data_IF_176349169827
#
_entry.id   IF_176349169827
#
_cell.length_a   1.000
_cell.length_b   1.000
_cell.length_c   1.000
_cell.angle_alpha   90.00
_cell.angle_beta   90.00
_cell.angle_gamma   90.00
#
_symmetry.space_group_name_H-M   'P 1'
#
loop_
_entity.id
_entity.type
_entity.pdbx_description
1 polymer ?
#
# COMPACT_ATOMS: atom_id res chain seq x y z
N UNK A 1 -11.19 -39.56 7.35
CA UNK A 1 -10.59 -38.86 6.11
C UNK A 1 -11.50 -37.50 6.21
N UNK A 2 -10.52 -36.14 6.94
CA UNK A 2 -10.77 -35.04 6.81
C UNK A 2 -9.50 -34.60 5.66
N UNK A 3 -10.32 -34.68 4.76
CA UNK A 3 -9.66 -33.76 3.74
C UNK A 3 -10.07 -32.59 3.93
N UNK A 4 -9.20 -31.24 4.28
CA UNK A 4 -9.09 -30.53 4.96
C UNK A 4 -9.46 -29.33 3.54
N UNK A 5 -9.95 -29.68 2.65
CA UNK A 5 -10.30 -28.54 1.74
C UNK A 5 -10.12 -27.22 2.05
N UNK A 6 -9.01 -26.52 2.37
CA UNK A 6 -9.24 -24.97 2.84
C UNK A 6 -9.98 -24.46 1.45
N UNK A 7 -10.98 -23.36 1.93
CA UNK A 7 -11.26 -22.66 0.60
C UNK A 7 -10.86 -21.58 -0.02
N UNK A 8 -11.56 -21.42 -1.11
CA UNK A 8 -10.71 -20.36 -2.23
C UNK A 8 -10.25 -19.20 -1.37
N UNK A 9 -9.59 -18.46 -2.00
CA UNK A 9 -9.41 -16.97 -1.34
C UNK A 9 -9.84 -16.08 -2.62
N UNK A 10 -10.39 -15.63 -2.41
CA UNK A 10 -10.35 -14.38 -4.04
C UNK A 10 -9.91 -12.90 -3.64
N UNK A 11 -9.26 -13.03 -4.49
CA UNK A 11 -8.75 -11.45 -4.42
C UNK A 11 -9.33 -10.58 -6.00
N UNK A 12 -10.17 -9.38 -5.38
CA UNK A 12 -10.38 -8.33 -6.35
C UNK A 12 -9.85 -6.97 -6.40
N UNK A 13 -8.66 -7.27 -7.15
CA UNK A 13 -7.40 -6.41 -7.73
C UNK A 13 -7.59 -5.49 -9.17
N UNK A 14 -7.26 -4.36 -8.90
CA UNK A 14 -7.25 -3.54 -10.40
C UNK A 14 -7.04 -1.69 -9.91
N UNK A 15 -6.93 -0.97 -10.82
CA UNK A 15 -6.36 0.21 -10.32
C UNK A 15 -7.36 0.93 -9.85
N UNK A 16 -6.85 1.87 -8.75
CA UNK A 16 -8.03 2.93 -7.99
C UNK A 16 -9.33 3.54 -8.98
N UNK A 17 -10.50 4.00 -8.61
CA UNK A 17 -11.47 4.15 -8.83
C UNK A 17 -11.86 2.93 -10.26
N UNK A 18 -11.57 1.84 -9.84
CA UNK A 18 -12.02 0.89 -11.14
C UNK A 18 -13.80 0.15 -10.49
N UNK A 19 -13.89 0.68 -9.45
CA UNK A 19 -15.18 -0.13 -9.17
C UNK A 19 -14.63 -1.69 -7.80
N UNK A 20 -13.82 -1.63 -7.38
CA UNK A 20 -13.48 -3.12 -6.63
C UNK A 20 -14.22 -3.20 -5.22
N UNK A 21 -14.58 -2.15 -4.88
CA UNK A 21 -15.61 -2.17 -3.71
C UNK A 21 -16.85 -2.52 -4.17
N UNK A 22 -17.40 -2.03 -5.30
CA UNK A 22 -18.66 -2.58 -5.21
C UNK A 22 -18.92 -3.44 -5.45
N UNK A 23 -17.71 -4.34 -6.39
CA UNK A 23 -17.75 -5.70 -7.31
C UNK A 23 -17.39 -6.70 -5.74
N UNK A 24 -16.60 -6.19 -4.58
CA UNK A 24 -16.52 -7.01 -3.39
C UNK A 24 -17.49 -6.96 -2.47
N UNK A 25 -18.42 -5.94 -2.72
CA UNK A 25 -20.00 -5.74 -2.03
C UNK A 25 -21.00 -6.75 -2.39
N UNK A 26 -20.77 -6.80 -3.63
CA UNK A 26 -21.70 -7.95 -4.23
C UNK A 26 -21.44 -8.92 -4.31
N UNK A 27 -19.94 -9.22 -4.45
CA UNK A 27 -19.66 -10.87 -4.25
C UNK A 27 -19.73 -11.29 -2.70
N UNK A 28 -19.40 -10.78 -1.59
CA UNK A 28 -19.37 -10.69 -0.78
C UNK A 28 -21.21 -11.14 -0.50
N UNK A 29 -21.95 -10.71 -0.92
CA UNK A 29 -23.33 -10.63 -0.39
C UNK A 29 -23.98 -12.20 -1.54
N UNK A 30 -23.27 -12.25 -2.79
CA UNK A 30 -23.54 -13.58 -3.54
C UNK A 30 -23.33 -14.54 -2.71
N UNK A 31 -21.99 -14.48 -2.20
CA UNK A 31 -21.25 -16.31 -1.63
C UNK A 31 -20.83 -16.19 -0.29
N UNK A 32 -21.78 -15.46 0.88
CA UNK A 32 -21.80 -15.71 2.76
C UNK A 32 -20.49 -14.82 2.59
N UNK A 33 -20.12 -13.66 2.17
CA UNK A 33 -18.27 -13.70 1.96
C UNK A 33 -18.44 -12.42 3.47
N UNK A 34 -17.05 -11.96 3.44
CA UNK A 34 -16.61 -11.07 4.49
C UNK A 34 -15.62 -10.40 3.51
N UNK A 35 -15.30 -9.06 3.37
CA UNK A 35 -14.31 -8.16 3.09
C UNK A 35 -12.99 -8.03 3.71
N UNK A 36 -11.89 -8.36 3.37
CA UNK A 36 -10.53 -7.99 4.42
C UNK A 36 -10.22 -7.39 3.38
N UNK A 37 -9.83 -5.48 3.64
CA UNK A 37 -8.75 -4.70 3.06
C UNK A 37 -7.76 -5.06 2.54
N UNK A 38 -7.20 -4.83 1.32
CA UNK A 38 -6.31 -4.93 0.89
C UNK A 38 -5.06 -3.18 0.02
N UNK A 39 -6.20 -2.24 0.81
CA UNK A 39 -5.39 -1.14 0.55
C UNK A 39 -4.08 -0.38 1.91
N UNK A 40 -3.48 -0.34 1.63
CA UNK A 40 -2.25 0.26 2.49
C UNK A 40 -2.49 2.01 2.88
N UNK A 41 -3.44 2.61 2.49
CA UNK A 41 -3.74 3.78 2.83
C UNK A 41 -5.10 3.73 3.87
N UNK A 42 -5.83 2.62 3.76
CA UNK A 42 -7.09 2.43 4.39
C UNK A 42 -7.21 1.91 5.55
N UNK A 43 -5.72 1.59 6.25
CA UNK A 43 -5.54 0.97 6.98
C UNK A 43 -5.45 1.58 8.43
N UNK A 44 -5.15 3.33 8.21
CA UNK A 44 -5.02 4.40 8.66
C UNK A 44 -6.07 4.79 9.38
N UNK A 45 -6.47 5.03 10.71
CA UNK A 45 -7.26 6.03 11.50
C UNK A 45 -7.79 7.42 10.94
N UNK A 46 -8.77 7.50 11.12
CA UNK A 46 -8.57 9.54 10.51
C UNK A 46 -8.53 9.49 9.03
N UNK A 47 -8.58 8.44 8.19
CA UNK A 47 -8.12 8.74 6.64
C UNK A 47 -8.99 8.12 6.10
N UNK A 48 -10.33 9.23 5.77
CA UNK A 48 -11.40 8.59 4.92
C UNK A 48 -11.66 9.02 3.57
N UNK A 49 -11.65 10.45 3.58
CA UNK A 49 -12.35 11.44 2.16
C UNK A 49 -10.93 10.60 1.17
N UNK A 50 -9.49 10.65 1.62
CA UNK A 50 -8.70 10.63 0.44
C UNK A 50 -8.53 9.48 0.17
N UNK A 51 -8.40 8.55 0.87
CA UNK A 51 -8.30 6.81 0.74
C UNK A 51 -9.78 6.11 -0.11
N UNK A 52 -11.14 7.04 -0.04
CA UNK A 52 -12.27 6.58 -0.40
C UNK A 52 -12.60 5.26 0.18
N UNK A 53 -12.66 5.14 1.59
CA UNK A 53 -13.19 3.87 2.11
C UNK A 53 -14.67 4.02 2.15
N UNK A 54 -14.83 2.68 2.08
CA UNK A 54 -16.73 2.38 2.06
C UNK A 54 -17.16 2.68 3.35
N UNK A 55 -17.77 4.06 3.68
CA UNK A 55 -18.26 4.05 5.13
C UNK A 55 -19.33 3.22 5.49
N UNK A 56 -19.59 2.75 6.94
CA UNK A 56 -20.40 2.14 7.25
C UNK A 56 -21.70 1.86 6.86
N UNK A 57 -22.46 3.27 5.80
CA UNK A 57 -23.71 2.81 5.46
C UNK A 57 -24.01 2.57 4.14
N UNK A 58 -22.53 2.53 3.54
CA UNK A 58 -22.35 2.12 2.29
C UNK A 58 -21.76 0.45 2.04
N UNK A 59 -21.66 0.05 3.43
CA UNK A 59 -21.20 -1.20 3.41
C UNK A 59 -21.93 -2.18 3.21
N UNK A 60 -23.30 -1.85 3.23
CA UNK A 60 -24.43 -2.85 2.98
C UNK A 60 -24.45 -3.72 4.64
N UNK A 61 -24.17 -3.80 5.24
CA UNK A 61 -23.95 -4.86 6.28
C UNK A 61 -22.68 -5.78 5.85
N UNK A 62 -21.55 -5.54 5.31
CA UNK A 62 -20.77 -6.75 5.27
C UNK A 62 -19.59 -5.79 5.92
N UNK A 63 -19.23 -7.35 6.46
CA UNK A 63 -18.04 -6.82 7.42
C UNK A 63 -16.77 -6.38 6.50
N UNK A 64 -16.15 -5.34 7.32
CA UNK A 64 -15.07 -4.76 5.92
C UNK A 64 -13.69 -5.18 7.09
N UNK A 65 -12.74 -6.20 7.28
CA UNK A 65 -11.56 -6.26 7.84
C UNK A 65 -10.26 -5.43 7.56
N UNK A 66 -9.34 -5.11 8.50
CA UNK A 66 -7.99 -4.26 8.26
C UNK A 66 -8.24 -3.14 7.83
N UNK A 67 -9.35 -2.40 7.99
CA UNK A 67 -9.86 -1.26 8.06
C UNK A 67 -9.61 -0.53 9.12
N UNK A 68 -9.27 1.11 9.19
CA UNK A 68 -8.71 1.92 10.23
C UNK A 68 -8.04 0.70 11.37
N UNK A 69 -7.37 0.28 11.18
CA UNK A 69 -6.13 -0.74 12.28
C UNK A 69 -5.43 0.04 12.77
N UNK A 70 -4.72 0.97 12.42
CA UNK A 70 -3.37 1.53 12.71
C UNK A 70 -3.38 3.14 12.78
N UNK A 71 -2.79 3.60 13.65
CA UNK A 71 -2.86 5.30 14.16
C UNK A 71 -2.14 5.86 12.60
N UNK A 72 -2.25 6.90 12.42
CA UNK A 72 -1.21 7.39 11.41
C UNK A 72 0.24 7.45 11.20
N UNK A 73 0.82 7.78 12.23
CA UNK A 73 2.13 7.79 12.93
C UNK A 73 2.43 6.41 12.60
N UNK A 74 2.03 5.21 12.73
CA UNK A 74 2.64 3.94 13.05
C UNK A 74 2.74 3.38 11.45
N UNK A 75 3.89 2.67 11.12
CA UNK A 75 4.48 2.21 10.09
C UNK A 75 4.36 0.62 9.82
N UNK A 76 2.60 0.76 9.38
CA UNK A 76 2.05 -1.03 9.13
C UNK A 76 2.72 -1.62 7.91
N UNK A 77 3.96 -2.82 8.22
CA UNK A 77 4.63 -3.40 7.25
C UNK A 77 3.81 -4.23 6.33
N UNK A 78 4.17 -4.88 4.96
CA UNK A 78 3.43 -5.80 4.40
C UNK A 78 3.69 -7.11 5.16
N UNK A 79 4.73 -7.36 5.69
CA UNK A 79 4.58 -8.52 6.65
C UNK A 79 3.69 -8.81 7.54
N UNK A 80 3.46 -7.71 8.39
CA UNK A 80 2.68 -7.31 9.73
C UNK A 80 1.00 -7.41 9.04
N UNK A 81 1.35 -6.73 7.68
CA UNK A 81 -0.34 -7.22 7.41
C UNK A 81 -0.55 -8.17 6.80
N UNK A 82 0.05 -9.18 6.14
CA UNK A 82 -0.10 -10.50 5.41
C UNK A 82 -0.43 -11.38 7.01
N UNK A 83 0.66 -11.45 8.07
CA UNK A 83 0.27 -12.09 9.46
C UNK A 83 -1.21 -11.62 10.07
N UNK A 84 -1.89 -10.42 10.14
CA UNK A 84 -3.21 -9.86 10.62
C UNK A 84 -4.15 -10.93 9.36
N UNK A 85 -4.16 -10.40 7.92
CA UNK A 85 -4.91 -10.95 7.49
C UNK A 85 -5.12 -12.52 7.42
N UNK A 86 -3.88 -13.16 7.58
CA UNK A 86 -3.89 -14.78 8.18
C UNK A 86 -4.77 -15.22 8.77
N UNK A 87 -4.71 -14.19 10.29
CA UNK A 87 -5.81 -14.61 11.29
C UNK A 87 -7.22 -14.05 10.85
N UNK A 88 -7.16 -12.88 9.92
CA UNK A 88 -8.73 -12.49 10.07
C UNK A 88 -9.13 -13.94 8.96
N UNK A 89 -8.73 -14.08 8.11
CA UNK A 89 -9.29 -15.53 6.85
C UNK A 89 -9.30 -16.40 7.89
N UNK A 90 -8.38 -16.97 8.72
CA UNK A 90 -9.19 -18.12 9.51
C UNK A 90 -9.98 -17.85 10.74
N UNK A 91 -10.55 -16.91 11.15
CA UNK A 91 -11.80 -16.43 11.75
C UNK A 91 -13.03 -16.35 10.62
N UNK A 92 -12.87 -15.86 9.19
CA UNK A 92 -13.79 -15.99 8.42
C UNK A 92 -14.09 -17.65 8.17
N UNK A 93 -13.20 -17.86 7.79
CA UNK A 93 -13.20 -19.53 7.59
C UNK A 93 -13.95 -20.58 8.78
N UNK A 94 -13.62 -19.92 9.62
CA UNK A 94 -13.99 -20.74 10.57
C UNK A 94 -15.59 -20.85 10.93
N UNK A 95 -15.78 -20.01 10.59
CA UNK A 95 -17.54 -19.14 10.30
C UNK A 95 -18.27 -19.79 9.16
N UNK A 96 -17.58 -20.50 8.34
CA UNK A 96 -18.04 -21.14 7.09
C UNK A 96 -18.65 -20.23 6.00
N UNK A 97 -17.75 -18.82 6.17
CA UNK A 97 -17.82 -17.66 5.17
C UNK A 97 -16.80 -17.87 4.46
N UNK A 98 -17.13 -16.74 3.31
CA UNK A 98 -15.65 -16.53 2.00
C UNK A 98 -15.28 -15.52 2.62
N UNK A 99 -13.50 -15.53 2.54
CA UNK A 99 -12.52 -14.60 2.68
C UNK A 99 -12.19 -13.73 1.44
N UNK A 100 -12.45 -12.65 1.06
CA UNK A 100 -12.48 -11.49 0.00
C UNK A 100 -11.57 -10.55 0.52
N UNK A 101 -10.29 -10.57 -0.26
CA UNK A 101 -9.25 -9.67 -0.70
C UNK A 101 -9.42 -8.34 -1.36
N UNK A 102 -10.04 -7.02 -1.30
CA UNK A 102 -10.54 -6.16 -2.11
C UNK A 102 -9.53 -4.81 -2.03
N UNK A 103 -8.40 -4.86 -3.30
CA UNK A 103 -7.70 -3.27 -2.97
C UNK A 103 -6.70 -3.62 -4.14
N UNK A 104 -5.39 -2.38 -3.99
CA UNK A 104 -4.93 -2.10 -5.11
C UNK A 104 -3.30 -2.31 -4.59
N UNK A 105 -3.26 -2.80 -3.34
CA UNK A 105 -1.44 -2.95 -3.16
C UNK A 105 -1.36 -4.30 -3.61
N UNK A 106 -0.35 -4.58 -4.53
CA UNK A 106 0.23 -5.85 -4.50
C UNK A 106 1.05 -6.35 -4.09
N UNK A 107 1.75 -5.07 -3.28
CA UNK A 107 2.74 -5.84 -2.38
C UNK A 107 2.03 -6.72 -1.01
N UNK A 108 1.12 -6.23 -0.68
CA UNK A 108 0.33 -6.88 0.52
C UNK A 108 -0.31 -8.01 0.38
N UNK A 109 -0.49 -8.66 -1.35
CA UNK A 109 -0.94 -9.80 -1.68
C UNK A 109 0.43 -10.56 -2.09
N UNK A 110 1.55 -10.43 -2.36
CA UNK A 110 2.89 -10.56 -2.49
C UNK A 110 3.20 -10.80 -0.93
N UNK A 111 3.17 -10.39 -0.17
CA UNK A 111 3.08 -10.76 1.35
C UNK A 111 2.23 -11.95 2.03
N UNK A 112 1.55 -11.77 1.41
CA UNK A 112 0.19 -12.98 1.88
C UNK A 112 0.73 -14.14 1.42
N UNK A 113 1.02 -14.44 -0.01
CA UNK A 113 1.45 -15.08 -0.94
C UNK A 113 3.02 -15.82 -1.21
N UNK A 114 3.82 -15.10 -0.37
CA UNK A 114 4.87 -15.32 -0.52
C UNK A 114 6.27 -15.32 1.38
N UNK A 115 6.43 -15.95 1.45
CA UNK A 115 7.53 -16.33 2.77
C UNK A 115 8.78 -15.20 2.01
N UNK A 116 9.61 -13.83 2.38
CA UNK A 116 9.95 -13.46 2.75
C UNK A 116 11.23 -13.52 3.15
N UNK A 117 12.35 -13.39 2.88
CA UNK A 117 13.72 -13.56 3.76
C UNK A 117 13.30 -12.32 5.28
N UNK A 118 13.96 -13.45 6.19
CA UNK A 118 13.94 -12.29 7.54
C UNK A 118 15.11 -11.60 7.62
N UNK A 119 14.89 -10.02 7.40
CA UNK A 119 15.63 -9.13 6.84
C UNK A 119 15.81 -9.00 8.55
N UNK A 120 17.88 -8.56 8.98
CA UNK A 120 18.24 -8.42 10.03
C UNK A 120 17.24 -7.08 10.79
N UNK A 121 17.63 -6.66 11.57
CA UNK A 121 17.27 -5.55 12.53
C UNK A 121 17.73 -4.87 11.91
N UNK A 122 17.19 -3.18 11.75
CA UNK A 122 17.68 -2.18 10.92
C UNK A 122 18.38 -0.84 12.11
N UNK A 123 19.12 -0.49 12.27
CA UNK A 123 19.39 0.75 12.96
C UNK A 123 18.74 1.95 12.42
N UNK A 124 17.51 2.58 13.25
CA UNK A 124 16.89 3.54 12.66
C UNK A 124 17.41 5.03 12.19
N UNK A 125 18.86 5.15 12.51
CA UNK A 125 19.38 5.99 12.63
C UNK A 125 20.09 6.44 11.17
N UNK A 126 20.02 5.32 10.29
CA UNK A 126 20.65 5.36 9.23
C UNK A 126 19.54 5.73 7.92
N UNK A 127 18.40 5.55 8.04
CA UNK A 127 17.32 6.25 7.02
C UNK A 127 17.59 7.55 7.07
N UNK A 128 17.61 8.17 8.05
CA UNK A 128 17.52 10.18 8.63
C UNK A 128 19.03 10.55 7.61
N UNK A 129 19.85 9.75 7.98
CA UNK A 129 21.05 9.85 7.35
C UNK A 129 21.07 9.55 5.96
N UNK A 130 20.90 8.83 4.52
CA UNK A 130 20.31 8.54 3.78
C UNK A 130 19.88 9.27 3.19
N UNK A 131 18.73 9.69 3.57
CA UNK A 131 17.96 10.90 3.33
C UNK A 131 18.90 11.77 2.83
N UNK A 132 19.28 12.51 4.04
CA UNK A 132 20.13 14.03 3.58
C UNK A 132 21.31 13.30 2.44
N UNK A 133 22.05 12.41 2.69
CA UNK A 133 22.76 11.88 1.29
C UNK A 133 21.92 12.06 -0.12
N UNK A 134 20.71 11.66 -0.32
CA UNK A 134 19.83 11.99 -1.53
C UNK A 134 19.96 12.82 -1.72
N UNK A 135 19.39 13.93 -0.41
CA UNK A 135 19.23 15.51 -1.01
C UNK A 135 20.12 16.17 -1.51
N UNK A 136 21.40 16.03 -0.86
CA UNK A 136 22.67 16.63 -1.25
C UNK A 136 23.34 16.34 -2.45
N UNK A 137 23.12 14.79 -2.59
CA UNK A 137 24.08 14.23 -3.61
C UNK A 137 23.50 13.50 -4.23
N UNK A 138 22.10 13.60 -4.63
CA UNK A 138 21.50 12.58 -5.36
C UNK A 138 20.98 11.25 -5.51
N UNK A 139 20.45 10.44 -6.43
CA UNK A 139 19.77 9.43 -6.11
C UNK A 139 20.73 8.15 -6.61
N UNK A 140 21.63 8.77 -7.86
CA UNK A 140 22.68 8.49 -8.25
C UNK A 140 24.00 8.10 -7.41
N UNK A 141 24.39 9.24 -6.23
CA UNK A 141 25.28 8.99 -5.53
C UNK A 141 25.18 7.28 -4.73
N UNK A 142 23.90 7.23 -4.09
CA UNK A 142 23.83 6.44 -3.07
C UNK A 142 23.90 4.78 -3.82
N UNK A 143 23.42 5.36 -5.29
CA UNK A 143 23.80 3.75 -6.23
C UNK A 143 25.15 3.72 -6.36
N UNK A 144 26.12 4.60 -6.50
CA UNK A 144 27.35 4.02 -6.24
C UNK A 144 28.15 3.62 -4.89
N UNK A 145 27.40 3.97 -3.94
CA UNK A 145 27.71 3.00 -2.36
C UNK A 145 27.29 1.56 -2.47
N UNK A 146 25.80 1.96 -2.96
CA UNK A 146 25.40 0.39 -3.25
C UNK A 146 26.44 -0.46 -4.20
N UNK A 147 27.02 -0.10 -5.19
CA UNK A 147 27.88 -0.48 -6.75
C UNK A 147 29.18 -1.35 -5.83
N UNK A 148 29.49 -0.19 -4.39
CA UNK A 148 30.60 -0.95 -3.71
C UNK A 148 30.39 -1.73 -2.68
N UNK A 149 29.42 -2.29 -1.78
CA UNK A 149 28.73 -2.92 -0.99
C UNK A 149 27.98 -4.08 -1.40
N UNK A 150 27.09 -4.23 -2.65
CA UNK A 150 26.28 -5.16 -3.31
C UNK A 150 26.08 -4.98 -4.08
N UNK A 151 27.01 -4.86 -5.44
CA UNK A 151 27.72 -4.78 -6.93
C UNK A 151 25.90 -5.99 -7.44
N UNK A 152 25.61 -6.96 -6.91
CA UNK A 152 24.73 -7.60 -7.45
C UNK A 152 23.06 -7.09 -7.98
N UNK A 153 22.78 -6.29 -6.70
CA UNK A 153 21.88 -5.36 -6.24
C UNK A 153 21.93 -4.16 -6.53
N UNK A 154 23.05 -3.50 -7.16
CA UNK A 154 23.33 -2.14 -7.67
C UNK A 154 23.11 -2.52 -9.39
N UNK A 155 23.54 -3.85 -10.08
CA UNK A 155 23.10 -3.87 -11.28
C UNK A 155 21.55 -4.20 -11.18
N UNK A 156 21.10 -4.58 -10.77
CA UNK A 156 19.78 -5.06 -10.45
C UNK A 156 18.73 -3.73 -10.35
N UNK A 157 19.66 -2.66 -10.00
CA UNK A 157 18.42 -1.61 -9.37
C UNK A 157 18.63 -0.10 -10.48
N UNK A 158 17.96 0.45 -10.60
CA UNK A 158 17.95 1.15 -11.56
C UNK A 158 18.58 2.49 -10.64
N UNK A 159 19.74 3.64 -10.94
CA UNK A 159 20.54 4.46 -10.65
C UNK A 159 19.34 5.37 -9.85
N UNK A 160 17.89 5.68 -10.57
CA UNK A 160 17.03 6.81 -9.59
C UNK A 160 16.00 5.89 -8.72
N UNK A 161 16.31 4.61 -8.81
CA UNK A 161 15.25 3.44 -7.21
C UNK A 161 16.21 3.85 -5.99
N UNK A 162 15.96 4.99 -5.64
CA UNK A 162 16.56 5.82 -4.38
C UNK A 162 15.83 4.41 -2.95
N UNK A 163 14.67 4.38 -3.12
CA UNK A 163 14.21 3.63 -2.23
C UNK A 163 14.60 2.17 -2.02
N UNK A 164 14.72 1.49 -3.01
CA UNK A 164 15.20 0.12 -2.99
C UNK A 164 16.64 0.13 -2.37
N UNK A 165 17.28 1.20 -3.22
CA UNK A 165 18.98 1.25 -2.50
C UNK A 165 19.03 1.58 -1.52
N UNK A 166 18.59 2.91 -1.29
CA UNK A 166 18.50 3.05 0.45
C UNK A 166 18.27 1.41 1.14
N UNK A 167 17.20 1.15 0.81
CA UNK A 167 16.77 -0.34 2.02
C UNK A 167 18.17 -1.09 1.64
N UNK A 168 18.56 -1.74 0.72
CA UNK A 168 19.73 -2.48 0.49
C UNK A 168 21.32 -1.94 1.46
N UNK A 169 21.62 -0.55 1.56
CA UNK A 169 22.88 -0.13 2.03
C UNK A 169 22.06 0.07 3.43
N UNK A 170 20.66 0.43 3.79
CA UNK A 170 19.80 0.15 5.61
C UNK A 170 20.73 -1.49 5.90
N UNK A 171 20.39 -2.41 5.55
CA UNK A 171 20.90 -3.68 5.55
C UNK A 171 22.12 -4.18 5.74
N UNK A 172 22.76 -3.77 4.46
CA UNK A 172 24.65 -3.05 4.46
C UNK A 172 25.11 -3.07 5.92
N UNK A 173 24.91 -1.52 6.18
CA UNK A 173 25.05 -1.10 7.25
C UNK A 173 24.74 -1.40 8.82
N UNK A 174 23.88 -1.62 9.24
CA UNK A 174 23.16 -2.49 10.50
C UNK A 174 23.92 -4.12 10.21
N UNK A 175 23.70 -4.64 9.21
CA UNK A 175 24.31 -6.27 9.94
C UNK A 175 25.91 -6.44 9.07
N UNK A 176 26.50 -5.53 8.36
CA UNK A 176 27.51 -5.93 7.67
C UNK A 176 27.61 -6.98 6.71
N UNK A 177 26.03 -7.34 5.93
CA UNK A 177 26.33 -8.19 5.01
C UNK A 177 25.18 -7.47 4.10
N UNK A 178 25.71 -7.67 2.65
CA UNK A 178 24.87 -7.50 1.55
C UNK A 178 23.62 -7.88 1.79
N UNK A 179 22.18 -7.34 1.21
CA UNK A 179 21.36 -7.44 1.00
C UNK A 179 20.74 -8.98 0.03
N UNK A 180 21.51 -8.79 -0.78
CA UNK A 180 21.68 -9.85 -2.17
C UNK A 180 22.45 -11.07 -1.24
N UNK A 181 22.94 -11.08 -0.28
CA UNK A 181 23.69 -12.52 0.90
C UNK A 181 21.98 -13.06 0.91
N UNK A 182 21.47 -12.02 2.14
CA UNK A 182 20.67 -12.13 2.63
C UNK A 182 19.48 -12.98 1.74
N UNK A 183 19.42 -12.51 0.71
CA UNK A 183 18.15 -13.12 -0.45
C UNK A 183 18.70 -14.28 -0.82
N UNK A 184 20.31 -14.61 -1.06
CA UNK A 184 20.16 -15.91 -1.50
C UNK A 184 20.34 -16.82 -1.06
N UNK A 185 20.41 -16.77 0.58
CA UNK A 185 20.41 -17.77 1.47
C UNK A 185 19.05 -18.09 2.42
N UNK A 186 18.13 -17.03 2.23
CA UNK A 186 16.84 -17.23 2.58
C UNK A 186 15.92 -17.16 1.14
N UNK A 187 15.74 -18.11 0.33
CA UNK A 187 15.00 -17.98 -0.90
C UNK A 187 13.61 -18.13 -0.84
N UNK A 188 12.65 -16.92 -1.51
CA UNK A 188 11.19 -16.47 -1.31
C UNK A 188 10.72 -17.76 -1.32
N UNK A 189 9.79 -18.04 -0.75
CA UNK A 189 8.92 -19.36 -0.86
C UNK A 189 7.44 -19.12 -0.82
N UNK A 190 6.72 -19.83 -1.64
CA UNK A 190 5.17 -19.90 -1.61
C UNK A 190 4.47 -19.83 -0.37
N UNK A 191 3.34 -19.35 0.24
CA UNK A 191 2.43 -19.60 1.59
C UNK A 191 1.48 -20.48 0.95
N UNK A 192 0.74 -21.17 1.92
CA UNK A 192 -0.07 -22.25 1.56
C UNK A 192 -1.19 -21.20 1.03
N UNK A 193 -1.33 -19.78 1.47
CA UNK A 193 -2.61 -18.92 0.46
C UNK A 193 -1.79 -19.25 -1.01
N UNK A 194 -0.63 -18.84 -1.52
CA UNK A 194 -0.62 -18.77 -2.86
C UNK A 194 -1.01 -20.06 -4.18
N UNK A 195 -1.14 -21.29 -3.28
CA UNK A 195 -2.06 -22.70 -3.86
C UNK A 195 -3.53 -21.98 -3.99
N UNK A 196 -3.84 -21.78 -3.27
CA UNK A 196 -5.69 -21.38 -3.23
C UNK A 196 -6.03 -20.08 -3.48
N UNK A 197 -5.42 -18.69 -3.82
CA UNK A 197 -5.64 -17.55 -3.95
C UNK A 197 -5.97 -16.98 -5.39
N UNK A 198 -7.01 -17.19 -6.22
CA UNK A 198 -7.49 -16.67 -7.60
C UNK A 198 -7.71 -14.95 -7.77
N UNK A 199 -6.86 -14.78 -8.52
CA UNK A 199 -7.62 -12.69 -8.69
C UNK A 199 -8.43 -12.21 -10.16
N UNK A 200 -9.19 -11.66 -9.84
CA UNK A 200 -9.79 -11.12 -10.32
C UNK A 200 -9.79 -9.50 -10.65
N UNK A 201 -8.98 -9.65 -11.73
CA UNK A 201 -8.56 -8.50 -12.03
C UNK A 201 -9.48 -7.01 -12.97
N UNK A 202 -9.94 -6.01 -12.38
CA UNK A 202 -10.91 -5.26 -13.00
C UNK A 202 -9.97 -4.34 -13.50
N UNK A 203 -10.16 -4.12 -14.92
CA UNK A 203 -9.54 -3.59 -15.85
C UNK A 203 -10.46 -2.48 -16.64
N UNK A 204 -11.08 -1.49 -16.76
CA UNK A 204 -12.03 -1.06 -17.20
C UNK A 204 -11.07 -0.36 -18.17
N UNK A 205 -11.93 0.53 -19.12
CA UNK A 205 -11.44 1.29 -20.61
C UNK A 205 -10.57 2.74 -19.53
N UNK A 206 -8.66 2.81 -20.55
CA UNK A 206 -7.93 3.93 -19.49
C UNK A 206 -8.86 5.38 -19.65
N UNK A 207 -9.28 5.16 -20.44
CA UNK A 207 -10.06 6.84 -20.09
C UNK A 207 -11.01 6.90 -19.76
N UNK A 208 -12.52 5.52 -19.47
CA UNK A 208 -13.03 5.68 -18.48
C UNK A 208 -12.87 5.82 -17.07
N UNK A 209 -11.52 5.55 -16.89
CA UNK A 209 -10.92 4.87 -15.76
C UNK A 209 -9.97 6.88 -15.50
N UNK A 210 -9.79 7.34 -15.98
CA UNK A 210 -9.03 9.02 -15.59
C UNK A 210 -10.54 9.64 -15.78
N UNK A 211 -11.19 9.83 -16.24
CA UNK A 211 -12.81 10.62 -16.44
C UNK A 211 -12.93 9.98 -14.31
N UNK A 212 -13.01 9.19 -14.12
CA UNK A 212 -13.76 8.48 -12.74
C UNK A 212 -12.73 9.00 -11.43
N UNK A 213 -11.23 8.94 -11.91
CA UNK A 213 -10.41 9.28 -11.08
C UNK A 213 -10.73 11.19 -11.08
N UNK A 214 -10.51 11.62 -12.07
CA UNK A 214 -10.77 13.29 -11.83
C UNK A 214 -11.96 13.58 -11.35
N UNK A 215 -13.24 13.29 -11.75
CA UNK A 215 -14.50 13.42 -10.58
C UNK A 215 -14.41 12.70 -9.03
N UNK A 216 -14.05 11.82 -8.81
CA UNK A 216 -13.62 11.31 -7.66
C UNK A 216 -13.01 12.23 -6.94
N UNK A 217 -11.66 13.04 -7.29
CA UNK A 217 -10.93 13.73 -6.74
C UNK A 217 -11.65 15.35 -6.93
N UNK A 218 -12.43 15.66 -7.35
CA UNK A 218 -13.37 16.86 -7.53
C UNK A 218 -14.73 16.77 -6.29
N UNK A 219 -15.10 15.04 -6.07
CA UNK A 219 -15.91 14.93 -5.29
C UNK A 219 -14.93 14.89 -3.38
N UNK A 220 -13.72 14.43 -3.56
CA UNK A 220 -12.90 14.39 -2.36
C UNK A 220 -12.34 16.04 -1.87
N UNK A 221 -12.46 16.82 -2.69
CA UNK A 221 -12.17 18.46 -2.34
C UNK A 221 -13.72 18.93 -1.52
N UNK A 222 -14.42 18.40 -2.44
CA UNK A 222 -16.23 18.46 -1.65
C UNK A 222 -16.72 18.37 -0.82
N UNK A 223 -15.93 17.04 -0.42
CA UNK A 223 -16.17 16.13 1.04
C UNK A 223 -15.13 16.61 2.45
N UNK A 224 -14.67 17.63 1.90
CA UNK A 224 -13.37 18.29 2.89
C UNK A 224 -11.94 17.68 3.27
N UNK A 225 -11.52 17.43 1.87
CA UNK A 225 -10.21 16.58 2.14
C UNK A 225 -9.27 17.69 2.62
N UNK A 226 -9.37 18.82 2.60
CA UNK A 226 -8.24 19.88 2.80
C UNK A 226 -8.85 20.09 4.58
N UNK A 227 -9.88 19.81 4.64
CA UNK A 227 -10.11 19.90 6.45
C UNK A 227 -9.84 18.45 7.20
N UNK A 228 -9.86 17.55 6.28
CA UNK A 228 -9.49 16.45 7.29
C UNK A 228 -8.07 16.48 6.93
N UNK A 229 -7.13 16.95 6.44
CA UNK A 229 -5.81 17.16 6.11
C UNK A 229 -5.19 17.74 7.24
N UNK A 230 -5.78 19.12 7.81
CA UNK A 230 -6.04 20.07 8.88
C UNK A 230 -5.75 19.51 10.04
N UNK A 231 -7.23 18.60 10.32
CA UNK A 231 -7.11 18.09 11.48
C UNK A 231 -6.05 16.85 11.75
N UNK A 232 -5.69 16.71 10.61
CA UNK A 232 -4.59 15.30 11.09
C UNK A 232 -3.25 16.08 11.41
N UNK A 233 -2.61 17.03 11.09
CA UNK A 233 -1.64 18.09 11.13
C UNK A 233 -2.14 18.77 12.59
N UNK A 234 -3.47 19.12 13.11
CA UNK A 234 -3.59 19.62 14.71
C UNK A 234 -3.26 18.95 15.52
N UNK A 235 -3.96 17.42 15.26
CA UNK A 235 -3.64 16.19 15.88
C UNK A 235 -2.18 15.86 16.37
N UNK A 236 -1.27 16.62 15.68
CA UNK A 236 0.17 16.48 15.88
C UNK A 236 0.58 14.89 15.15
N UNK A 237 -0.37 14.96 14.05
CA UNK A 237 0.52 13.90 12.79
C UNK A 237 1.29 14.33 11.97
N UNK A 238 2.58 13.82 12.20
CA UNK A 238 3.59 14.95 11.08
C UNK A 238 3.41 14.55 9.96
N UNK A 239 3.72 15.47 9.25
CA UNK A 239 3.60 15.48 7.39
C UNK A 239 4.41 14.55 6.91
N UNK A 240 5.73 13.77 7.60
CA UNK A 240 6.11 13.00 7.11
C UNK A 240 5.34 11.34 7.41
N UNK A 241 4.65 11.65 8.02
CA UNK A 241 4.25 9.95 8.27
C UNK A 241 3.72 9.25 7.07
N UNK A 242 3.83 8.27 6.89
CA UNK A 242 3.21 7.38 5.75
C UNK A 242 1.94 7.57 5.66
N UNK A 243 0.93 7.85 6.15
CA UNK A 243 -0.37 8.25 6.38
C UNK A 243 -0.55 9.07 4.89
N UNK A 244 0.24 10.27 5.09
CA UNK A 244 0.46 11.59 4.19
C UNK A 244 0.43 11.18 2.87
N UNK A 245 1.43 9.58 2.54
CA UNK A 245 1.69 9.18 1.36
C UNK A 245 0.39 9.01 0.67
N UNK A 246 -0.77 9.11 1.20
CA UNK A 246 -2.21 9.26 0.00
C UNK A 246 -2.06 9.72 -0.80
N UNK A 247 -2.57 9.57 -2.33
CA UNK A 247 -2.27 10.32 -2.88
C UNK A 247 -3.19 11.58 -2.65
N UNK A 248 -2.40 12.79 -3.04
CA UNK A 248 -3.27 13.96 -3.03
C UNK A 248 -2.51 14.90 -1.73
N UNK A 249 -2.65 13.81 -0.59
CA UNK A 249 -2.13 14.62 0.84
C UNK A 249 -1.09 15.29 0.54
N UNK A 250 -0.34 15.11 -0.41
CA UNK A 250 1.17 15.96 -0.25
C UNK A 250 0.90 17.42 -0.69
N UNK A 251 0.07 17.00 -2.17
CA UNK A 251 -0.28 18.65 -2.21
C UNK A 251 -1.20 19.27 -1.94
N UNK A 252 -1.77 18.80 -1.13
CA UNK A 252 -2.84 19.54 0.09
C UNK A 252 -1.66 20.08 0.81
N UNK A 253 -0.73 19.46 1.78
CA UNK A 253 0.14 20.22 2.52
C UNK A 253 1.06 21.10 2.00
N UNK A 254 1.42 20.91 0.45
CA UNK A 254 2.11 21.62 -0.08
C UNK A 254 1.31 23.36 -0.02
N UNK A 255 0.24 23.32 -0.39
CA UNK A 255 -0.91 24.25 -0.30
C UNK A 255 -0.96 24.89 0.75
N UNK A 256 -1.42 24.43 1.94
CA UNK A 256 -1.23 24.66 3.19
C UNK A 256 -0.24 25.65 3.86
N UNK A 257 0.95 25.05 3.02
CA UNK A 257 2.32 25.53 3.28
C UNK A 257 2.34 26.77 2.41
N UNK A 258 1.71 27.70 1.68
CA UNK A 258 1.63 28.45 0.67
C UNK A 258 2.54 28.05 -0.38
N UNK A 259 2.90 26.76 -1.07
CA UNK A 259 3.75 26.82 -2.16
C UNK A 259 3.02 26.43 -3.08
N UNK A 260 1.43 26.26 -3.59
CA UNK A 260 1.18 26.19 -4.68
C UNK A 260 -0.79 27.06 -4.44
N UNK A 261 -1.27 26.92 -5.50
CA UNK A 261 -3.14 27.39 -4.91
C UNK A 261 -3.78 26.11 -5.19
N UNK A 262 -4.74 26.24 -4.60
CA UNK A 262 -5.39 25.28 -4.32
C UNK A 262 -6.04 24.58 -5.90
N UNK A 263 -6.18 25.28 -6.90
CA UNK A 263 -6.62 24.70 -8.17
C UNK A 263 -5.27 23.69 -8.84
N UNK A 264 -3.83 24.29 -8.42
CA UNK A 264 -2.93 23.48 -8.76
C UNK A 264 -2.48 22.41 -8.02
N UNK A 265 -2.83 22.30 -6.80
CA UNK A 265 -3.14 21.09 -5.95
C UNK A 265 -3.88 20.12 -6.45
N UNK A 266 -5.04 20.44 -6.57
CA UNK A 266 -6.39 19.40 -7.20
C UNK A 266 -5.82 18.94 -8.63
N UNK A 267 -5.53 19.90 -9.39
CA UNK A 267 -4.77 19.55 -10.77
C UNK A 267 -3.60 18.13 -10.87
N UNK A 268 -2.86 18.55 -9.89
CA UNK A 268 -1.46 17.66 -9.90
C UNK A 268 -2.33 16.45 -8.95
N UNK A 269 -3.06 16.59 -8.09
CA UNK A 269 -3.91 15.01 -7.38
C UNK A 269 -4.20 14.03 -8.62
N UNK A 270 -5.11 14.58 -9.50
CA UNK A 270 -5.40 14.08 -10.50
C UNK A 270 -4.44 13.27 -11.51
N UNK A 271 -3.41 14.09 -11.66
CA UNK A 271 -2.34 13.76 -12.61
C UNK A 271 -1.68 12.61 -11.77
N UNK A 272 -1.12 12.82 -10.57
CA UNK A 272 -0.51 12.09 -9.90
C UNK A 272 -1.38 10.72 -9.37
N UNK A 273 -2.50 10.67 -9.30
CA UNK A 273 -3.67 9.84 -9.28
C UNK A 273 -3.62 8.50 -10.49
N UNK A 274 -3.56 9.42 -11.77
CA UNK A 274 -3.54 8.94 -13.22
C UNK A 274 -2.46 7.77 -13.21
N UNK A 275 -1.29 8.38 -13.05
CA UNK A 275 0.07 8.06 -12.75
C UNK A 275 0.27 6.58 -11.71
N UNK A 276 -0.22 6.83 -10.44
CA UNK A 276 -0.46 5.80 -9.86
C UNK A 276 -1.58 4.61 -10.32
N UNK A 277 -2.38 4.83 -10.77
CA UNK A 277 -3.47 3.87 -11.71
C UNK A 277 -2.53 3.12 -12.83
N UNK A 278 -1.66 3.99 -13.73
CA UNK A 278 -0.97 3.16 -15.00
C UNK A 278 0.16 2.43 -14.71
N UNK A 279 0.59 2.73 -12.52
CA UNK A 279 1.49 1.95 -12.04
C UNK A 279 0.70 0.47 -11.59
N UNK A 280 -0.57 0.48 -11.28
CA UNK A 280 -1.81 -0.72 -10.77
C UNK A 280 -1.41 -1.58 -11.90
N UNK A 281 -1.30 -1.29 -13.08
CA UNK A 281 -1.97 -1.76 -14.63
C UNK A 281 -0.58 -2.59 -14.67
N UNK A 282 0.99 -2.50 -14.49
CA UNK A 282 1.55 -3.56 -14.94
C UNK A 282 2.02 -4.08 -13.64
#
# INVERSE_FOLDING_TARGET
MNSSYKQPLIAVVGPTASGKSDLGIALAHRFNGEIINCDSVQTYRGIYVATAKVPPEEQQGIPHHLIDVVEPTYNLTAVEWAERAREVIADIESRGKLALLVGGTGFYLRALTTKFFQSPEIDESLRPRFQRILERRGAEHLHRMLAKVDPPLAAKFAPKDWSRVTRALEVYFSSGKPLSEWQANTPEQPTEEAGRLFHFVLQPPRQQLYDRINLRTDLMVERGLLAEIENLIAAGVPVTAKAFNAHGYKRFVEHLLGQRSLESAVEQMKLDTRHYAKRQWT
#
